data_IF_344153914148
#
_entry.id   IF_344153914148
#
_cell.length_a   1.000
_cell.length_b   1.000
_cell.length_c   1.000
_cell.angle_alpha   90.00
_cell.angle_beta   90.00
_cell.angle_gamma   90.00
#
_symmetry.space_group_name_H-M   'P 1'
#
loop_
_entity.id
_entity.type
_entity.pdbx_description
1 polymer ?
#
# COMPACT_ATOMS: atom_id res chain seq x y z
N UNK A 1 -45.88 -15.98 -75.64
CA UNK A 1 -45.81 -16.44 -74.16
C UNK A 1 -44.20 -16.05 -73.70
N UNK A 2 -43.46 -15.28 -73.48
CA UNK A 2 -42.35 -15.88 -73.51
C UNK A 2 -41.53 -14.23 -72.89
N UNK A 3 -41.61 -13.42 -72.84
CA UNK A 3 -40.94 -12.16 -71.99
C UNK A 3 -41.18 -11.95 -70.57
N UNK A 4 -42.49 -12.43 -69.65
CA UNK A 4 -42.71 -11.92 -69.14
C UNK A 4 -42.20 -13.56 -68.10
N UNK A 5 -42.05 -14.23 -68.71
CA UNK A 5 -41.28 -15.52 -67.88
C UNK A 5 -39.75 -15.27 -67.64
N UNK A 6 -38.89 -14.85 -68.75
CA UNK A 6 -37.39 -14.37 -68.51
C UNK A 6 -37.09 -13.21 -67.49
N UNK A 7 -38.23 -12.14 -67.13
CA UNK A 7 -38.07 -11.09 -66.48
C UNK A 7 -38.24 -11.70 -64.97
N UNK A 8 -39.34 -12.65 -64.62
CA UNK A 8 -39.64 -13.68 -63.43
C UNK A 8 -38.51 -13.99 -63.03
N UNK A 9 -37.74 -14.43 -63.85
CA UNK A 9 -36.59 -15.24 -63.17
C UNK A 9 -35.08 -14.26 -63.27
N UNK A 10 -35.17 -13.70 -63.78
CA UNK A 10 -33.75 -12.44 -63.79
C UNK A 10 -34.32 -11.63 -62.51
N UNK A 11 -35.51 -11.20 -62.05
CA UNK A 11 -36.16 -11.14 -60.62
C UNK A 11 -35.84 -11.67 -59.40
N UNK A 12 -35.50 -12.76 -59.58
CA UNK A 12 -35.43 -13.42 -58.63
C UNK A 12 -34.04 -14.16 -58.28
N UNK A 13 -33.60 -14.26 -59.59
CA UNK A 13 -31.88 -14.94 -59.38
C UNK A 13 -31.40 -13.48 -58.63
N UNK A 14 -31.41 -12.47 -59.08
CA UNK A 14 -30.93 -10.55 -58.34
C UNK A 14 -32.03 -10.95 -57.27
N UNK A 15 -32.72 -11.15 -56.40
CA UNK A 15 -33.18 -11.43 -55.18
C UNK A 15 -32.49 -12.26 -54.77
N UNK A 16 -32.20 -12.89 -55.00
CA UNK A 16 -31.14 -14.39 -54.40
C UNK A 16 -30.05 -13.82 -53.96
N UNK A 17 -29.41 -13.71 -55.10
CA UNK A 17 -27.65 -12.58 -55.01
C UNK A 17 -27.68 -11.49 -54.05
N UNK A 18 -28.90 -10.84 -54.03
CA UNK A 18 -28.59 -9.60 -52.87
C UNK A 18 -29.00 -10.45 -51.41
N UNK A 19 -29.92 -11.02 -51.66
CA UNK A 19 -30.14 -11.91 -49.91
C UNK A 19 -28.50 -12.35 -49.46
N UNK A 20 -27.87 -13.51 -50.72
CA UNK A 20 -26.30 -14.44 -50.40
C UNK A 20 -25.58 -13.13 -50.02
N UNK A 21 -25.34 -11.73 -50.66
CA UNK A 21 -24.61 -10.91 -50.22
C UNK A 21 -24.58 -10.09 -48.99
N UNK A 22 -26.09 -9.78 -48.16
CA UNK A 22 -26.12 -9.36 -47.51
C UNK A 22 -25.99 -10.13 -46.50
N UNK A 23 -26.33 -11.66 -45.99
CA UNK A 23 -26.47 -12.91 -45.07
C UNK A 23 -25.00 -12.85 -44.89
N UNK A 24 -23.63 -12.60 -45.67
CA UNK A 24 -22.37 -12.34 -45.62
C UNK A 24 -21.92 -11.48 -44.48
N UNK A 25 -22.58 -10.20 -44.57
CA UNK A 25 -21.88 -9.22 -44.13
C UNK A 25 -22.17 -8.67 -43.09
N UNK A 26 -23.54 -9.41 -42.88
CA UNK A 26 -24.72 -9.18 -40.98
C UNK A 26 -23.43 -10.45 -39.93
N UNK A 27 -22.90 -11.25 -40.45
CA UNK A 27 -22.15 -11.72 -39.20
C UNK A 27 -20.91 -11.10 -38.73
N UNK A 28 -20.72 -10.61 -39.44
CA UNK A 28 -19.02 -9.39 -39.60
C UNK A 28 -19.12 -8.34 -38.79
N UNK A 29 -20.30 -7.73 -39.23
CA UNK A 29 -20.49 -6.41 -38.71
C UNK A 29 -21.09 -6.86 -37.14
N UNK A 30 -21.72 -7.96 -36.65
CA UNK A 30 -22.10 -7.92 -35.39
C UNK A 30 -20.49 -8.81 -34.79
N UNK A 31 -19.77 -9.53 -34.99
CA UNK A 31 -18.51 -9.39 -34.73
C UNK A 31 -17.50 -8.32 -34.71
N UNK A 32 -17.48 -7.49 -35.19
CA UNK A 32 -16.90 -6.36 -35.13
C UNK A 32 -17.48 -5.36 -34.03
N UNK A 33 -18.79 -4.94 -33.75
CA UNK A 33 -19.40 -4.88 -32.95
C UNK A 33 -19.02 -5.13 -31.80
N UNK A 34 -18.92 -6.55 -31.52
CA UNK A 34 -18.28 -7.42 -29.83
C UNK A 34 -17.22 -7.09 -29.85
N UNK A 35 -16.88 -7.12 -30.44
CA UNK A 35 -15.40 -6.78 -30.13
C UNK A 35 -14.91 -5.03 -29.79
N UNK A 36 -15.59 -4.22 -29.96
CA UNK A 36 -15.94 -2.65 -30.03
C UNK A 36 -16.00 -2.24 -28.51
N UNK A 37 -17.25 -3.39 -28.23
CA UNK A 37 -17.95 -3.85 -26.74
C UNK A 37 -16.56 -4.14 -25.98
N UNK A 38 -16.12 -5.13 -26.23
CA UNK A 38 -15.19 -6.00 -25.40
C UNK A 38 -13.82 -4.48 -24.94
N UNK A 39 -13.81 -3.77 -25.67
CA UNK A 39 -12.69 -2.91 -25.54
C UNK A 39 -13.24 -1.85 -24.55
N UNK A 40 -14.64 -1.54 -24.05
CA UNK A 40 -15.17 -0.65 -23.00
C UNK A 40 -15.21 -1.40 -21.75
N UNK A 41 -14.93 -2.73 -21.64
CA UNK A 41 -14.65 -3.36 -20.11
C UNK A 41 -13.29 -3.28 -19.79
N UNK A 42 -12.96 -2.34 -18.73
CA UNK A 42 -11.78 -2.11 -17.76
C UNK A 42 -11.45 -3.63 -17.60
N UNK A 43 -10.41 -4.21 -17.84
CA UNK A 43 -9.58 -5.49 -17.53
C UNK A 43 -9.08 -4.86 -16.02
N UNK A 44 -10.06 -5.18 -14.82
CA UNK A 44 -9.14 -5.10 -13.65
C UNK A 44 -8.56 -5.70 -13.37
N UNK A 45 -7.44 -5.72 -14.27
CA UNK A 45 -6.20 -6.72 -13.15
C UNK A 45 -5.96 -6.49 -11.73
N UNK A 46 -6.66 -7.37 -11.24
CA UNK A 46 -6.62 -7.43 -9.51
C UNK A 46 -5.01 -7.68 -9.02
N UNK A 47 -3.72 -7.15 -9.36
CA UNK A 47 -2.87 -7.10 -8.86
C UNK A 47 -2.90 -7.58 -7.55
N UNK A 48 -2.35 -8.75 -7.66
CA UNK A 48 -2.34 -9.66 -5.70
C UNK A 48 -1.84 -8.77 -4.54
N UNK A 49 -3.15 -8.29 -4.30
CA UNK A 49 -2.64 -6.87 -2.88
C UNK A 49 -2.18 -7.19 -2.11
N UNK A 50 -0.33 -7.52 -1.95
CA UNK A 50 0.10 -7.69 -0.34
C UNK A 50 -0.20 -6.87 0.47
N UNK A 51 -1.77 -7.54 1.35
CA UNK A 51 -2.24 -7.31 2.46
C UNK A 51 -1.14 -7.20 3.78
N UNK A 52 -0.48 -7.98 3.58
CA UNK A 52 0.40 -8.29 4.67
C UNK A 52 1.85 -7.85 4.45
N UNK A 53 2.34 -7.31 5.90
CA UNK A 53 3.59 -6.90 5.68
C UNK A 53 4.80 -7.61 6.65
N UNK A 54 6.13 -7.20 6.53
CA UNK A 54 6.76 -7.79 7.66
C UNK A 54 7.75 -7.01 7.98
N UNK A 55 8.11 -6.49 9.24
CA UNK A 55 9.91 -5.98 9.03
C UNK A 55 10.48 -6.63 10.64
N UNK A 56 11.85 -7.25 9.62
CA UNK A 56 12.60 -7.91 11.39
C UNK A 56 13.69 -6.99 11.62
N UNK A 57 13.59 -6.55 12.44
CA UNK A 57 14.56 -5.25 12.81
C UNK A 57 15.75 -6.22 13.89
N UNK A 58 17.30 -5.70 13.67
CA UNK A 58 18.42 -5.96 13.95
C UNK A 58 18.96 -4.37 14.19
N UNK A 59 20.53 -4.71 15.10
CA UNK A 59 21.53 -4.02 15.26
C UNK A 59 21.95 -3.83 13.95
N UNK A 60 22.18 -4.35 12.57
CA UNK A 60 23.15 -4.15 11.64
C UNK A 60 21.92 -3.81 10.66
N UNK A 61 20.79 -3.38 10.83
CA UNK A 61 19.77 -2.17 9.95
C UNK A 61 20.03 -0.99 10.40
N UNK A 62 21.20 -0.98 11.47
CA UNK A 62 21.18 0.87 11.17
C UNK A 62 22.41 1.03 10.72
N UNK A 63 22.55 2.55 10.69
CA UNK A 63 23.34 2.61 9.57
C UNK A 63 24.46 3.95 10.35
N UNK A 64 26.16 3.65 10.94
CA UNK A 64 26.59 2.58 11.08
C UNK A 64 26.06 1.34 11.82
N UNK A 65 26.12 0.03 11.41
CA UNK A 65 25.80 -0.66 12.36
C UNK A 65 25.93 -0.73 13.66
N UNK A 66 24.92 -0.82 14.58
CA UNK A 66 24.76 -1.00 15.98
C UNK A 66 25.31 -2.10 16.69
N UNK A 67 26.11 -2.78 17.63
CA UNK A 67 26.33 -3.68 18.75
C UNK A 67 25.20 -3.69 19.41
N UNK A 68 24.44 -4.44 19.29
CA UNK A 68 23.28 -4.82 20.16
C UNK A 68 22.59 -6.47 19.73
N UNK A 69 22.08 -6.96 21.01
CA UNK A 69 21.53 -7.85 20.75
C UNK A 69 19.58 -7.84 20.91
N UNK A 70 19.23 -6.59 20.82
CA UNK A 70 17.84 -6.56 20.77
C UNK A 70 17.44 -6.48 19.35
N UNK A 71 16.20 -7.10 19.11
CA UNK A 71 15.80 -7.45 17.50
C UNK A 71 14.28 -6.90 17.76
N UNK A 72 13.64 -7.04 16.90
CA UNK A 72 11.54 -7.09 16.95
C UNK A 72 11.59 -7.29 15.54
N UNK A 73 10.08 -7.89 15.70
CA UNK A 73 9.08 -7.93 14.63
C UNK A 73 8.17 -7.02 14.46
N UNK A 74 8.02 -5.97 13.48
CA UNK A 74 6.84 -5.67 13.45
C UNK A 74 6.03 -6.15 12.44
N UNK A 75 4.60 -6.40 12.52
CA UNK A 75 3.69 -6.98 11.15
C UNK A 75 2.86 -5.48 10.69
N UNK A 76 2.72 -5.66 9.87
CA UNK A 76 1.58 -4.66 9.47
C UNK A 76 0.17 -5.55 8.48
N UNK A 77 -1.06 -5.03 8.76
CA UNK A 77 -2.08 -6.16 7.81
C UNK A 77 -2.64 -4.58 7.45
N UNK A 78 -2.96 -4.50 5.89
CA UNK A 78 -3.81 -3.56 5.43
C UNK A 78 -5.76 -4.06 5.69
N UNK A 79 -6.16 -2.76 5.87
CA UNK A 79 -7.37 -3.58 6.22
C UNK A 79 -8.37 -2.83 5.08
N UNK A 80 -9.80 -3.47 5.33
CA UNK A 80 -10.32 -3.00 4.15
C UNK A 80 -10.69 -1.96 3.80
N UNK A 81 -10.89 -1.10 4.97
CA UNK A 81 -11.40 0.13 5.54
C UNK A 81 -10.23 1.49 5.07
N UNK A 82 -9.07 1.08 4.30
CA UNK A 82 -8.50 1.85 4.13
C UNK A 82 -7.80 2.75 5.86
N UNK A 83 -7.19 1.39 6.36
CA UNK A 83 -6.44 1.41 7.33
C UNK A 83 -5.57 0.58 7.97
N UNK A 84 -3.98 0.55 8.71
CA UNK A 84 -3.56 -0.30 9.06
C UNK A 84 -3.17 -0.62 10.14
N UNK A 85 -3.39 -2.01 10.51
CA UNK A 85 -3.35 -2.52 11.71
C UNK A 85 -1.83 -2.78 11.79
N UNK A 86 -1.14 -2.67 13.25
CA UNK A 86 0.08 -2.72 13.13
C UNK A 86 0.55 -3.64 14.67
N UNK A 87 1.72 -4.44 15.32
CA UNK A 87 2.13 -4.98 16.17
C UNK A 87 3.28 -5.01 16.00
N UNK A 88 4.03 -4.88 16.83
CA UNK A 88 5.34 -4.80 17.61
C UNK A 88 5.73 -6.10 18.62
N UNK A 89 6.56 -6.77 18.59
CA UNK A 89 6.85 -7.42 19.50
C UNK A 89 8.61 -7.39 19.18
N UNK A 90 9.28 -7.19 20.58
CA UNK A 90 10.63 -6.91 20.89
C UNK A 90 11.06 -8.10 21.95
N UNK A 91 12.77 -7.89 21.52
CA UNK A 91 13.35 -8.70 22.58
C UNK A 91 14.41 -8.35 22.91
N UNK A 92 15.30 -8.59 24.39
CA UNK A 92 15.99 -7.86 25.08
C UNK A 92 16.12 -6.29 24.30
N UNK A 93 15.41 -5.45 24.57
CA UNK A 93 15.16 -4.15 24.38
C UNK A 93 14.82 -3.59 25.78
N UNK A 94 15.22 -2.18 25.82
CA UNK A 94 14.84 -1.20 27.24
C UNK A 94 14.67 0.22 27.18
N UNK A 95 14.04 0.81 27.74
CA UNK A 95 13.84 2.29 27.22
C UNK A 95 13.23 2.77 26.14
N UNK A 96 13.09 2.07 25.01
CA UNK A 96 12.14 2.37 24.12
C UNK A 96 11.35 3.97 24.27
N UNK A 97 12.00 5.11 23.79
CA UNK A 97 10.83 6.31 23.53
C UNK A 97 10.69 6.86 22.46
N UNK A 98 10.86 6.13 21.07
CA UNK A 98 10.66 6.24 19.59
C UNK A 98 10.58 5.50 19.04
N UNK A 99 9.67 4.64 18.08
CA UNK A 99 9.39 3.98 17.05
C UNK A 99 8.45 4.73 15.99
N UNK A 100 9.28 4.69 14.90
CA UNK A 100 8.66 5.26 13.39
C UNK A 100 9.24 4.45 12.55
N UNK A 101 8.17 5.38 11.07
CA UNK A 101 8.71 4.66 10.03
C UNK A 101 9.22 5.66 9.05
N UNK A 102 10.32 5.38 8.41
CA UNK A 102 10.96 5.99 6.99
C UNK A 102 11.48 5.57 6.25
N UNK A 103 11.68 6.71 5.30
CA UNK A 103 12.74 6.51 4.06
C UNK A 103 14.16 5.42 4.57
N UNK A 104 14.62 4.52 3.80
CA UNK A 104 16.23 4.33 4.13
C UNK A 104 17.06 5.39 4.52
N UNK A 105 16.91 6.64 4.03
CA UNK A 105 17.87 7.98 4.18
C UNK A 105 17.71 8.74 5.52
N UNK A 106 16.25 8.13 6.32
CA UNK A 106 16.36 8.21 7.83
C UNK A 106 15.09 9.55 7.74
N UNK A 107 14.49 9.92 6.47
CA UNK A 107 13.49 10.64 6.76
C UNK A 107 11.85 10.15 7.13
N UNK A 108 11.68 10.65 8.45
CA UNK A 108 10.58 9.93 9.19
C UNK A 108 9.46 10.54 8.54
N UNK A 109 8.41 9.74 8.67
CA UNK A 109 6.92 9.50 7.43
C UNK A 109 5.50 9.45 8.42
N UNK A 110 6.08 8.96 9.43
CA UNK A 110 5.02 8.78 10.49
C UNK A 110 5.60 7.85 11.58
N UNK A 111 5.18 8.13 12.72
CA UNK A 111 5.48 7.35 14.29
C UNK A 111 4.15 6.39 14.42
N UNK A 112 4.88 5.21 15.49
CA UNK A 112 3.58 4.03 15.81
C UNK A 112 3.84 4.69 16.80
N UNK A 113 4.99 4.85 18.02
CA UNK A 113 5.21 5.05 18.83
C UNK A 113 5.67 6.80 19.16
N UNK A 114 4.71 7.16 20.22
CA UNK A 114 5.27 8.91 20.48
C UNK A 114 5.25 8.93 22.35
N UNK A 115 5.57 8.63 23.04
CA UNK A 115 5.52 8.95 24.54
C UNK A 115 5.82 10.46 24.95
N UNK A 116 6.11 11.53 24.03
CA UNK A 116 6.36 12.91 24.57
C UNK A 116 4.93 13.16 24.83
N UNK A 117 4.68 13.20 25.82
CA UNK A 117 3.82 14.40 26.09
C UNK A 117 3.45 15.77 26.24
N UNK A 118 2.98 16.51 25.73
CA UNK A 118 2.94 18.06 25.77
C UNK A 118 2.76 18.26 26.98
N UNK A 119 3.41 18.64 27.87
CA UNK A 119 3.41 19.53 29.49
C UNK A 119 3.24 20.87 28.83
N UNK A 120 2.00 21.33 29.74
CA UNK A 120 1.98 22.95 29.62
C UNK A 120 2.18 23.51 30.98
N UNK A 121 3.72 24.42 30.63
CA UNK A 121 4.33 24.89 31.91
C UNK A 121 4.00 26.12 31.85
N UNK A 122 2.37 26.32 32.88
CA UNK A 122 1.67 27.53 33.50
C UNK A 122 1.42 28.49 32.71
N UNK A 123 0.94 29.65 33.45
CA UNK A 123 -0.47 30.45 32.80
C UNK A 123 0.43 31.59 31.43
N UNK A 124 1.57 31.37 31.54
CA UNK A 124 2.55 32.21 30.58
C UNK A 124 3.14 30.90 29.90
N UNK A 125 2.52 30.53 28.96
CA UNK A 125 3.13 29.63 27.61
C UNK A 125 3.96 30.41 26.58
N UNK A 126 5.33 29.75 27.09
CA UNK A 126 6.38 30.44 26.16
C UNK A 126 7.20 28.49 26.11
N UNK A 127 7.39 28.49 26.89
CA UNK A 127 8.12 26.84 26.61
C UNK A 127 7.51 25.72 27.08
N UNK A 128 6.77 25.00 25.93
CA UNK A 128 6.09 23.23 25.81
C UNK A 128 7.57 22.37 25.51
N UNK A 129 7.31 21.78 26.42
CA UNK A 129 8.60 21.04 27.04
C UNK A 129 7.83 19.68 26.84
N UNK A 130 8.63 19.01 25.45
CA UNK A 130 8.25 17.11 25.54
C UNK A 130 9.57 16.77 26.84
N UNK A 131 8.71 15.94 27.03
CA UNK A 131 9.73 14.75 27.85
C UNK A 131 8.81 13.45 27.73
N UNK A 132 10.08 12.55 26.79
CA UNK A 132 9.69 11.24 26.72
C UNK A 132 9.45 10.36 28.01
N UNK A 133 8.75 9.39 28.15
CA UNK A 133 8.76 8.17 29.03
C UNK A 133 8.59 7.33 28.55
N UNK A 134 9.91 6.58 28.74
CA UNK A 134 10.39 5.46 28.03
C UNK A 134 9.93 4.16 28.56
N UNK A 135 9.99 3.11 27.83
CA UNK A 135 8.85 1.86 28.52
C UNK A 135 10.60 1.69 29.83
N UNK A 136 9.75 0.12 30.36
CA UNK A 136 10.88 -0.92 31.04
C UNK A 136 11.02 -1.78 30.22
N UNK A 137 11.85 -3.01 30.18
CA UNK A 137 12.17 -3.87 29.80
C UNK A 137 11.60 -4.49 28.99
N UNK A 138 11.80 -5.07 27.72
CA UNK A 138 10.81 -5.87 26.81
C UNK A 138 11.55 -6.93 26.20
N UNK A 139 10.49 -8.09 26.99
CA UNK A 139 10.64 -9.56 25.82
C UNK A 139 9.46 -9.89 25.21
N UNK A 140 8.59 -9.62 24.60
CA UNK A 140 7.27 -9.47 24.27
C UNK A 140 6.55 -8.09 23.33
N UNK A 141 5.63 -7.86 23.57
CA UNK A 141 4.51 -6.82 23.08
C UNK A 141 5.06 -5.88 23.56
N UNK A 142 5.45 -5.17 22.44
CA UNK A 142 6.50 -3.64 23.27
C UNK A 142 4.73 -2.63 22.62
N UNK A 143 4.12 -2.87 21.90
CA UNK A 143 2.57 -2.12 21.19
C UNK A 143 1.93 -2.78 19.91
N UNK A 144 0.93 -2.53 20.08
CA UNK A 144 0.00 -2.31 18.84
C UNK A 144 -0.87 -1.13 18.57
N UNK A 145 -1.35 -1.30 17.43
CA UNK A 145 -1.94 -0.03 16.89
C UNK A 145 -2.75 -0.09 15.60
N UNK A 146 -3.59 0.95 14.98
CA UNK A 146 -4.25 1.57 13.82
C UNK A 146 -3.42 2.50 12.99
N UNK A 147 -2.68 2.39 12.37
CA UNK A 147 -2.46 3.85 11.17
C UNK A 147 -3.54 4.18 10.43
N UNK A 148 -3.59 5.13 10.40
CA UNK A 148 -4.71 6.41 9.92
C UNK A 148 -3.72 7.86 9.38
N UNK A 149 -4.27 7.83 7.81
CA UNK A 149 -3.72 9.14 6.98
C UNK A 149 -3.29 10.04 7.16
N UNK A 150 -3.77 10.81 8.91
CA UNK A 150 -3.91 11.86 9.27
C UNK A 150 -2.48 11.57 10.59
N UNK A 151 -1.85 10.51 10.71
CA UNK A 151 -0.77 10.32 11.53
C UNK A 151 0.27 10.61 9.91
N UNK A 152 0.16 11.23 8.56
CA UNK A 152 1.23 11.40 8.31
C UNK A 152 1.63 12.62 8.10
N UNK A 153 3.15 12.78 8.10
CA UNK A 153 3.86 13.90 8.06
C UNK A 153 4.71 14.27 6.67
N UNK A 154 5.84 15.22 6.68
CA UNK A 154 6.92 14.98 5.75
C UNK A 154 6.10 14.36 4.30
N UNK A 155 6.77 14.04 3.50
CA UNK A 155 6.32 13.73 1.69
C UNK A 155 4.89 13.20 1.32
N UNK A 156 4.76 12.33 3.23
CA UNK A 156 3.42 11.61 3.02
C UNK A 156 2.29 12.49 3.68
N UNK A 157 2.23 13.75 3.93
CA UNK A 157 1.22 14.46 4.67
C UNK A 157 0.28 15.19 3.64
N UNK A 158 -0.73 14.29 3.90
CA UNK A 158 -2.36 14.67 3.26
C UNK A 158 -2.28 13.72 2.12
N UNK A 159 -1.28 12.15 1.91
CA UNK A 159 -1.57 11.12 1.41
C UNK A 159 -2.28 9.91 1.74
N UNK A 160 -2.87 9.38 1.15
CA UNK A 160 -3.37 8.23 1.10
C UNK A 160 -2.74 6.75 1.91
N UNK A 161 -3.58 5.79 2.53
CA UNK A 161 -3.08 4.70 3.31
C UNK A 161 -2.60 4.05 1.51
N UNK A 162 -3.82 4.04 0.47
CA UNK A 162 -2.74 3.13 -0.59
C UNK A 162 -1.43 3.98 -1.18
N UNK A 163 -1.36 5.31 -1.09
CA UNK A 163 -0.03 5.89 -0.87
C UNK A 163 1.35 5.16 -0.34
N UNK A 164 1.47 4.92 1.08
CA UNK A 164 1.97 4.67 1.58
C UNK A 164 2.39 2.81 2.01
N UNK A 165 1.18 2.25 1.54
CA UNK A 165 1.21 0.58 1.06
C UNK A 165 1.51 0.54 -0.59
N UNK A 166 1.97 1.78 -1.37
CA UNK A 166 2.88 1.30 -2.47
C UNK A 166 4.17 1.86 -2.30
N UNK A 167 4.33 2.34 -0.89
CA UNK A 167 5.72 2.68 -0.43
C UNK A 167 5.93 1.59 0.23
N UNK A 168 5.39 1.19 1.11
CA UNK A 168 6.02 -0.69 1.39
C UNK A 168 6.07 -1.87 0.31
N UNK A 169 5.73 -1.83 -0.50
CA UNK A 169 5.62 -2.69 -1.44
C UNK A 169 6.77 -1.98 -2.47
N UNK A 170 6.94 -1.40 -2.51
CA UNK A 170 8.49 -0.81 -3.40
C UNK A 170 9.70 -1.06 -2.57
N UNK A 171 9.47 -1.19 -1.20
CA UNK A 171 10.74 -1.38 -0.44
C UNK A 171 11.49 -0.36 0.11
N UNK A 172 10.81 0.89 -0.01
CA UNK A 172 11.60 2.04 0.27
C UNK A 172 11.44 2.50 1.23
N UNK A 173 10.59 1.60 2.31
CA UNK A 173 10.05 1.84 4.02
C UNK A 173 11.05 0.78 4.64
N UNK A 174 11.58 1.45 5.98
CA UNK A 174 12.03 0.99 7.45
C UNK A 174 10.85 1.42 8.61
N UNK A 175 11.38 0.44 9.65
CA UNK A 175 11.26 0.88 10.75
C UNK A 175 12.19 1.07 11.54
N UNK A 176 12.26 1.72 12.12
CA UNK A 176 13.38 1.97 13.37
C UNK A 176 12.94 2.64 14.88
N UNK A 177 13.68 1.63 16.10
CA UNK A 177 13.09 1.72 16.92
C UNK A 177 14.24 2.28 17.78
N UNK A 178 14.24 3.56 18.74
CA UNK A 178 15.18 4.17 19.59
C UNK A 178 14.91 4.24 21.05
N UNK A 179 16.20 3.62 21.59
CA UNK A 179 16.23 4.00 23.01
C UNK A 179 16.62 4.82 23.84
N UNK A 180 17.29 5.15 25.16
CA UNK A 180 17.82 5.95 26.04
C UNK A 180 18.94 6.03 25.61
N UNK A 181 19.32 4.51 25.70
CA UNK A 181 21.03 3.96 25.37
C UNK A 181 21.46 4.46 23.68
N UNK A 182 20.28 4.25 22.98
CA UNK A 182 20.80 4.77 21.42
C UNK A 182 19.62 5.66 20.73
N UNK A 183 20.25 7.09 21.36
CA UNK A 183 19.09 8.34 20.57
C UNK A 183 19.05 7.90 19.10
N UNK A 184 20.47 8.11 18.51
CA UNK A 184 20.05 8.02 16.70
C UNK A 184 19.59 6.38 15.84
N UNK A 185 19.36 5.60 16.92
CA UNK A 185 18.86 4.20 16.84
C UNK A 185 19.34 2.92 17.34
N UNK A 186 18.81 2.37 17.96
CA UNK A 186 19.42 0.78 18.55
C UNK A 186 19.22 -0.51 17.03
N UNK A 187 17.89 -0.45 16.56
CA UNK A 187 17.28 -1.53 15.77
C UNK A 187 16.64 -1.06 14.73
N UNK A 188 17.03 -1.32 13.14
CA UNK A 188 15.91 -1.21 12.39
C UNK A 188 15.73 -2.38 11.27
N UNK A 189 14.90 -1.97 10.16
CA UNK A 189 14.77 -3.66 9.27
C UNK A 189 13.65 -2.59 8.09
N UNK A 190 13.81 -3.69 7.14
CA UNK A 190 13.06 -2.62 5.45
C UNK A 190 11.95 -3.36 5.93
N UNK A 191 10.76 -2.78 5.31
CA UNK A 191 9.39 -3.17 5.29
C UNK A 191 9.26 -4.29 4.35
N UNK A 192 9.08 -5.35 3.96
CA UNK A 192 8.65 -6.21 2.94
C UNK A 192 7.54 -6.54 3.16
N UNK A 193 6.86 -7.16 1.73
CA UNK A 193 5.60 -7.91 1.56
C UNK A 193 5.92 -9.40 2.28
N UNK A 194 5.06 -10.02 3.30
CA UNK A 194 5.15 -11.65 3.89
C UNK A 194 4.92 -12.26 3.24
N UNK A 195 4.75 -12.01 1.83
CA UNK A 195 4.17 -13.48 0.50
C UNK A 195 5.17 -13.08 -0.43
#
# INVERSE_FOLDING_TARGET
>A
MTIRFLYQKAFIINFFRKVMILSRIVPIVLILGAIYLVSYFPTYAYAQQDTDFVANLTGEGIVPPVDTTATATVKFHVNPNETISYDISAHNIDKVFDVYMGTQNNTNLLELINPYATVLSGPRVTNQFQSAYPTGPIDGELTSGVITADKFYGSLAGKSISDLVTMMKSGQMQVEIRTISHEDGEIAGPIMPSK
#
